data_IF_956210203384
#
_entry.id   IF_956210203384
#
_cell.length_a   1.000
_cell.length_b   1.000
_cell.length_c   1.000
_cell.angle_alpha   90.00
_cell.angle_beta   90.00
_cell.angle_gamma   90.00
#
_symmetry.space_group_name_H-M   'P 1'
#
loop_
_entity.id
_entity.type
_entity.pdbx_description
1 polymer ?
#
# COMPACT_ATOMS: atom_id res chain seq x y z
N UNK A 1 -70.54 4.96 -10.31
CA UNK A 1 -69.41 5.61 -9.39
C UNK A 1 -70.02 7.19 -9.22
N UNK A 2 -69.91 7.27 -7.98
CA UNK A 2 -70.38 8.71 -7.82
C UNK A 2 -68.86 9.42 -7.85
N UNK A 3 -69.44 11.25 -7.97
CA UNK A 3 -68.33 11.72 -8.26
C UNK A 3 -67.25 11.91 -7.12
N UNK A 4 -67.67 11.73 -5.76
CA UNK A 4 -66.95 11.34 -4.49
C UNK A 4 -65.96 10.17 -5.07
N UNK A 5 -66.37 9.16 -5.01
CA UNK A 5 -65.58 7.71 -5.45
C UNK A 5 -64.68 7.82 -6.31
N UNK A 6 -65.16 8.65 -7.80
CA UNK A 6 -63.64 8.58 -9.02
C UNK A 6 -62.54 10.10 -8.45
N UNK A 7 -63.29 11.30 -7.62
CA UNK A 7 -62.17 12.06 -7.20
C UNK A 7 -61.19 11.60 -6.20
N UNK A 8 -61.77 10.15 -5.17
CA UNK A 8 -60.57 9.70 -3.90
C UNK A 8 -60.17 8.67 -4.74
N UNK A 9 -60.44 8.10 -5.64
CA UNK A 9 -59.48 6.72 -6.52
C UNK A 9 -58.35 7.71 -6.86
N UNK A 10 -58.84 8.84 -7.99
CA UNK A 10 -57.79 10.19 -8.46
C UNK A 10 -56.53 10.10 -7.01
N UNK A 11 -57.05 10.93 -5.89
CA UNK A 11 -56.02 11.62 -5.29
C UNK A 11 -55.44 9.89 -4.79
N UNK A 12 -56.21 9.05 -4.49
CA UNK A 12 -55.02 7.40 -4.01
C UNK A 12 -54.05 6.80 -4.98
N UNK A 13 -54.36 7.27 -5.92
CA UNK A 13 -53.42 7.27 -7.09
C UNK A 13 -52.60 8.09 -7.27
N UNK A 14 -52.88 9.46 -7.13
CA UNK A 14 -51.73 10.61 -7.01
C UNK A 14 -50.82 10.33 -5.54
N UNK A 15 -51.50 9.94 -4.37
CA UNK A 15 -50.28 9.42 -3.10
C UNK A 15 -49.52 8.31 -3.42
N UNK A 16 -50.05 7.34 -4.24
CA UNK A 16 -49.28 6.22 -4.62
C UNK A 16 -48.10 6.18 -5.66
N UNK A 17 -48.49 7.28 -6.66
CA UNK A 17 -47.32 7.80 -7.38
C UNK A 17 -46.50 8.98 -6.78
N UNK A 18 -46.69 9.49 -5.98
CA UNK A 18 -45.69 10.08 -4.62
C UNK A 18 -45.05 9.47 -3.96
N UNK A 19 -45.61 8.59 -3.57
CA UNK A 19 -45.16 7.75 -2.31
C UNK A 19 -43.45 6.28 -3.27
N UNK A 20 -44.11 6.08 -4.19
CA UNK A 20 -43.76 5.56 -5.35
C UNK A 20 -42.41 6.34 -5.83
N UNK A 21 -42.29 7.12 -6.12
CA UNK A 21 -41.27 8.28 -6.42
C UNK A 21 -40.26 8.47 -5.21
N UNK A 22 -40.71 8.77 -3.86
CA UNK A 22 -39.80 8.89 -2.36
C UNK A 22 -39.34 7.32 -2.48
N UNK A 23 -39.90 6.66 -2.54
CA UNK A 23 -39.47 5.29 -1.94
C UNK A 23 -37.78 4.57 -2.98
N UNK A 24 -38.09 5.23 -4.73
CA UNK A 24 -37.01 5.48 -5.77
C UNK A 24 -35.95 5.92 -4.88
N UNK A 25 -36.12 7.05 -5.12
CA UNK A 25 -35.42 8.40 -4.77
C UNK A 25 -34.55 7.84 -3.09
N UNK A 26 -34.99 7.07 -2.69
CA UNK A 26 -34.49 6.53 -1.42
C UNK A 26 -33.62 5.83 -1.39
N UNK A 27 -34.12 4.57 -2.34
CA UNK A 27 -33.13 3.53 -2.54
C UNK A 27 -32.48 4.37 -3.56
N UNK A 28 -32.23 5.07 -4.27
CA UNK A 28 -31.15 5.56 -5.25
C UNK A 28 -30.31 6.15 -4.47
N UNK A 29 -30.83 6.56 -3.22
CA UNK A 29 -29.34 7.50 -2.27
C UNK A 29 -28.35 6.53 -2.04
N UNK A 30 -29.50 5.43 -1.26
CA UNK A 30 -28.34 4.44 -0.68
C UNK A 30 -27.66 3.38 -1.91
N UNK A 31 -28.20 3.23 -2.70
CA UNK A 31 -26.89 2.42 -3.73
C UNK A 31 -26.08 3.28 -4.28
N UNK A 32 -26.11 4.73 -4.04
CA UNK A 32 -24.79 5.83 -5.21
C UNK A 32 -23.95 5.61 -3.56
N UNK A 33 -24.38 6.07 -2.63
CA UNK A 33 -23.64 5.80 -0.98
C UNK A 33 -22.60 4.58 -0.87
N UNK A 34 -23.40 3.55 -1.52
CA UNK A 34 -22.66 2.29 -1.53
C UNK A 34 -21.89 1.82 -2.51
N UNK A 35 -21.79 2.57 -3.53
CA UNK A 35 -21.02 2.91 -4.77
C UNK A 35 -19.87 3.45 -4.66
N UNK A 36 -20.36 4.64 -3.67
CA UNK A 36 -19.18 5.69 -3.67
C UNK A 36 -18.00 5.38 -2.53
N UNK A 37 -18.74 4.40 -1.35
CA UNK A 37 -17.92 3.72 -0.69
C UNK A 37 -17.46 2.45 -0.90
N UNK A 38 -17.33 1.35 -2.30
CA UNK A 38 -17.23 0.61 -2.86
C UNK A 38 -16.15 1.14 -3.56
N UNK A 39 -15.51 2.60 -4.36
CA UNK A 39 -15.27 2.67 -4.95
C UNK A 39 -13.60 3.35 -4.04
N UNK A 40 -14.28 3.71 -3.05
CA UNK A 40 -13.26 4.66 -2.00
C UNK A 40 -12.40 3.12 -1.53
N UNK A 41 -13.20 2.06 -1.02
CA UNK A 41 -12.34 0.95 -0.80
C UNK A 41 -11.46 0.19 -1.41
N UNK A 42 -12.05 0.09 -2.98
CA UNK A 42 -10.99 -0.26 -4.08
C UNK A 42 -10.05 0.53 -4.35
N UNK A 43 -10.15 1.58 -4.30
CA UNK A 43 -8.97 2.89 -4.72
C UNK A 43 -7.86 2.96 -3.50
N UNK A 44 -8.28 2.82 -2.00
CA UNK A 44 -7.33 2.44 -1.16
C UNK A 44 -7.04 1.37 -1.01
N UNK A 45 -7.55 0.20 -1.30
CA UNK A 45 -7.04 -0.95 -1.85
C UNK A 45 -5.88 -1.46 -3.01
N UNK A 46 -6.01 -0.41 -3.89
CA UNK A 46 -4.92 0.02 -5.13
C UNK A 46 -4.06 0.58 -5.09
N UNK A 47 -4.25 1.64 -3.57
CA UNK A 47 -2.45 2.42 -3.24
C UNK A 47 -1.57 2.03 -2.68
N UNK A 48 -2.38 0.92 -1.63
CA UNK A 48 -2.15 -0.03 -0.66
C UNK A 48 -0.94 -1.09 -1.31
N UNK A 49 -1.80 -1.51 -2.37
CA UNK A 49 -0.82 -2.70 -3.00
C UNK A 49 0.42 -2.35 -3.98
N UNK A 50 0.07 -0.81 -4.76
CA UNK A 50 1.01 0.14 -5.18
C UNK A 50 1.97 0.62 -4.72
N UNK A 51 2.02 1.03 -2.92
CA UNK A 51 3.05 0.84 -2.34
C UNK A 51 3.77 -0.03 -1.90
N UNK A 52 3.60 -0.94 -1.85
CA UNK A 52 3.88 -2.82 -1.73
C UNK A 52 4.62 -2.81 -2.74
N UNK A 53 4.45 -2.70 -4.14
CA UNK A 53 5.42 -3.04 -5.21
C UNK A 53 6.58 -2.16 -5.45
N UNK A 54 6.05 -0.29 -5.05
CA UNK A 54 7.21 0.30 -5.16
C UNK A 54 7.81 0.27 -4.18
N UNK A 55 7.75 -0.06 -2.65
CA UNK A 55 8.60 -0.57 -2.15
C UNK A 55 9.64 -1.40 -2.36
N UNK A 56 9.29 -2.30 -2.70
CA UNK A 56 9.98 -3.89 -3.58
C UNK A 56 10.76 -3.01 -4.41
N UNK A 57 10.52 -2.64 -5.36
CA UNK A 57 11.23 -1.61 -6.71
C UNK A 57 12.16 -1.03 -6.10
N UNK A 58 12.08 0.16 -5.25
CA UNK A 58 13.07 0.80 -3.76
C UNK A 58 14.07 0.19 -3.74
N UNK A 59 13.83 -1.02 -2.88
CA UNK A 59 14.61 -1.47 -2.18
C UNK A 59 15.52 -2.81 -3.30
N UNK A 60 14.97 -2.91 -4.26
CA UNK A 60 16.12 -3.53 -5.74
C UNK A 60 16.94 -2.29 -6.13
N UNK A 61 16.37 -1.47 -6.31
CA UNK A 61 17.07 -0.51 -7.02
C UNK A 61 18.03 0.32 -5.99
N UNK A 62 18.21 0.52 -4.55
CA UNK A 62 18.50 1.25 -3.80
C UNK A 62 19.68 0.18 -3.69
N UNK A 63 19.34 -1.23 -3.28
CA UNK A 63 20.61 -2.43 -3.05
C UNK A 63 21.63 -2.39 -4.25
N UNK A 64 21.16 -2.40 -5.45
CA UNK A 64 22.03 -2.29 -6.88
C UNK A 64 22.74 -1.11 -6.45
N UNK A 65 22.15 0.21 -6.20
CA UNK A 65 22.96 1.07 -6.70
C UNK A 65 24.52 1.19 -5.29
N UNK A 66 23.83 0.68 -4.25
CA UNK A 66 24.57 0.59 -3.07
C UNK A 66 26.16 -0.25 -3.61
N UNK A 67 25.68 -1.53 -4.39
CA UNK A 67 26.78 -2.56 -4.59
C UNK A 67 27.61 -2.05 -5.32
N UNK A 68 27.03 -1.20 -6.60
CA UNK A 68 27.96 -0.68 -7.63
C UNK A 68 28.66 0.63 -7.03
N UNK A 69 28.34 1.65 -6.09
CA UNK A 69 29.02 2.91 -5.76
C UNK A 69 29.57 2.80 -4.37
N UNK A 70 28.87 1.91 -3.65
CA UNK A 70 29.94 1.61 -2.12
C UNK A 70 29.52 2.97 -1.47
N UNK A 71 28.19 3.69 -1.92
CA UNK A 71 27.99 4.82 -0.97
C UNK A 71 27.07 4.56 0.10
N UNK A 72 27.17 4.51 1.43
CA UNK A 72 26.66 4.32 2.77
C UNK A 72 24.75 4.61 2.43
N UNK A 73 24.52 6.24 1.90
CA UNK A 73 23.65 6.79 2.20
C UNK A 73 22.24 5.26 1.26
N UNK A 74 22.92 4.65 0.20
CA UNK A 74 21.56 3.70 -0.17
C UNK A 74 21.52 2.75 0.58
N UNK A 75 22.61 2.34 1.45
CA UNK A 75 22.19 1.18 2.48
C UNK A 75 21.76 1.45 3.24
N UNK A 76 21.32 3.24 4.06
CA UNK A 76 20.64 3.53 4.87
C UNK A 76 18.79 3.85 4.28
N UNK A 77 18.90 4.37 3.37
CA UNK A 77 17.88 4.63 2.76
C UNK A 77 17.06 2.89 2.27
N UNK A 78 17.98 1.96 1.84
CA UNK A 78 17.15 0.30 1.85
C UNK A 78 16.72 0.17 3.35
N UNK A 79 16.99 0.47 4.38
CA UNK A 79 17.31 -0.36 6.03
C UNK A 79 16.02 0.77 6.51
N UNK A 80 15.76 1.73 5.65
CA UNK A 80 14.58 2.49 6.33
C UNK A 80 13.15 2.49 5.59
N UNK A 81 13.51 2.07 4.22
CA UNK A 81 12.58 0.94 3.32
C UNK A 81 11.82 0.20 4.16
N UNK A 82 12.38 -1.25 4.97
CA UNK A 82 12.30 -2.38 5.48
C UNK A 82 12.06 -1.67 6.95
N UNK A 83 12.39 -0.88 7.54
CA UNK A 83 11.40 -0.31 8.83
C UNK A 83 10.34 -0.05 8.57
N UNK A 84 10.20 0.95 7.46
CA UNK A 84 8.77 1.65 7.30
C UNK A 84 7.88 0.39 7.04
N UNK A 85 8.13 -0.43 5.92
CA UNK A 85 7.24 -1.71 5.79
C UNK A 85 7.02 -2.56 6.85
N UNK A 86 7.65 -2.29 7.77
CA UNK A 86 7.78 -3.55 8.90
C UNK A 86 6.86 -2.28 9.97
N UNK A 87 6.26 -1.27 9.84
CA UNK A 87 5.89 -0.62 10.84
C UNK A 87 6.68 -0.48 12.25
N UNK A 88 7.78 0.34 11.74
CA UNK A 88 8.96 0.12 12.97
C UNK A 88 9.41 2.14 12.66
N UNK A 89 9.19 2.59 11.33
CA UNK A 89 9.23 4.12 11.36
C UNK A 89 7.99 4.13 10.27
N UNK A 90 7.54 6.02 10.53
CA UNK A 90 6.63 6.34 10.34
C UNK A 90 6.92 6.17 8.19
N UNK A 91 5.80 5.93 7.60
CA UNK A 91 4.97 5.93 6.17
C UNK A 91 5.42 7.36 5.82
N UNK A 92 6.08 7.90 4.69
CA UNK A 92 6.03 9.55 4.56
C UNK A 92 4.36 9.15 3.62
N UNK A 93 3.70 10.67 3.85
CA UNK A 93 2.96 10.98 3.57
C UNK A 93 2.55 10.77 1.80
N UNK A 94 1.21 10.40 1.62
CA UNK A 94 1.46 9.99 0.16
C UNK A 94 2.56 8.82 0.08
N UNK A 95 2.45 7.92 0.27
CA UNK A 95 3.50 6.82 0.35
C UNK A 95 3.92 6.26 -1.40
N UNK A 96 2.37 6.27 -2.01
CA UNK A 96 2.40 5.94 -3.55
C UNK A 96 2.63 6.77 -4.30
N UNK A 97 3.64 7.93 -3.90
CA UNK A 97 4.02 8.71 -4.87
C UNK A 97 5.61 8.64 -5.27
N UNK A 98 6.70 8.95 -6.17
CA UNK A 98 7.75 9.02 -6.11
C UNK A 98 8.43 9.29 -4.84
N UNK A 99 9.08 9.16 -4.00
CA UNK A 99 9.70 9.46 -2.74
C UNK A 99 11.59 9.03 -2.50
N UNK A 100 11.96 7.87 -2.75
CA UNK A 100 13.47 8.20 -2.36
C UNK A 100 14.37 8.15 -3.99
N UNK A 101 13.53 8.44 -5.36
CA UNK A 101 14.18 9.21 -5.70
C UNK A 101 14.48 11.38 -5.50
N UNK A 102 14.04 11.25 -4.58
CA UNK A 102 13.66 12.98 -4.61
C UNK A 102 14.26 13.11 -3.40
N UNK A 103 14.93 12.22 -2.66
CA UNK A 103 15.92 12.26 -1.12
C UNK A 103 17.33 12.07 -1.46
N UNK A 104 18.15 12.90 -2.15
CA UNK A 104 19.26 13.41 -2.83
C UNK A 104 19.84 13.66 -1.35
N UNK A 105 19.48 13.80 0.01
CA UNK A 105 20.18 13.87 1.39
C UNK A 105 19.69 13.26 2.19
N UNK A 106 19.94 12.36 3.13
CA UNK A 106 19.33 11.68 4.46
C UNK A 106 18.47 12.93 5.07
N UNK A 107 18.84 14.11 5.38
CA UNK A 107 18.63 15.50 5.90
C UNK A 107 17.15 15.69 5.27
N UNK A 108 16.84 15.78 4.04
CA UNK A 108 16.12 16.57 3.28
C UNK A 108 15.14 15.70 2.86
N UNK A 109 13.54 15.69 3.56
CA UNK A 109 13.19 14.61 2.58
C UNK A 109 11.47 15.21 2.04
N UNK A 110 10.90 14.91 1.01
CA UNK A 110 10.35 15.68 -0.21
C UNK A 110 8.46 15.83 0.44
N UNK A 111 8.78 14.92 1.41
CA UNK A 111 7.36 14.81 2.07
C UNK A 111 7.79 14.64 3.87
N UNK A 112 6.56 15.05 4.83
CA UNK A 112 6.64 14.70 6.01
C UNK A 112 5.72 13.36 6.48
N UNK A 113 6.35 13.00 7.82
CA UNK A 113 6.16 11.60 8.43
C UNK A 113 4.30 11.48 8.35
N UNK A 114 3.90 10.31 7.64
CA UNK A 114 2.95 9.93 7.76
C UNK A 114 2.19 8.83 8.95
N UNK A 115 1.71 7.99 8.58
CA UNK A 115 1.51 6.93 9.71
C UNK A 115 2.45 5.85 10.12
N UNK A 116 2.50 5.67 11.78
CA UNK A 116 3.48 4.57 11.12
C UNK A 116 2.80 3.41 11.36
N UNK A 117 2.34 2.05 11.16
CA UNK A 117 1.54 1.49 10.78
C UNK A 117 2.46 0.02 9.54
N UNK A 118 2.47 -1.41 10.57
CA UNK A 118 3.03 -2.13 9.12
C UNK A 118 1.77 -1.93 7.92
N UNK A 119 3.20 -2.35 6.95
CA UNK A 119 1.95 -2.11 5.65
C UNK A 119 1.27 -3.27 5.37
N UNK A 120 1.44 -4.47 5.57
CA UNK A 120 0.66 -5.60 5.83
C UNK A 120 -0.76 -5.47 6.50
N UNK A 121 -0.73 -4.82 7.37
CA UNK A 121 -1.56 -4.40 8.54
C UNK A 121 -2.40 -3.83 8.62
N UNK A 122 -1.89 -2.41 7.13
CA UNK A 122 -2.47 -1.25 6.69
C UNK A 122 -3.51 -1.84 5.56
N UNK A 123 -2.97 -3.12 4.93
CA UNK A 123 -3.53 -3.57 4.06
C UNK A 123 -4.88 -4.56 4.89
N UNK A 124 -4.95 -5.22 5.66
CA UNK A 124 -5.94 -6.21 6.48
C UNK A 124 -7.45 -5.18 6.78
N UNK A 125 -6.72 -3.66 7.52
CA UNK A 125 -7.70 -2.65 7.57
C UNK A 125 -8.42 -1.82 6.70
N UNK A 126 -7.52 -2.06 5.58
CA UNK A 126 -8.41 -1.73 4.07
C UNK A 126 -9.39 -2.45 3.61
N UNK A 127 -9.53 -4.10 4.07
CA UNK A 127 -10.18 -4.70 3.84
C UNK A 127 -10.04 -5.87 2.83
N UNK A 128 -9.02 -5.98 2.54
CA UNK A 128 -8.64 -6.57 1.57
C UNK A 128 -9.03 -8.22 2.30
N UNK A 129 -9.59 -9.16 1.11
CA UNK A 129 -10.11 -10.46 1.10
C UNK A 129 -8.70 -11.67 1.60
N UNK A 130 -9.50 -12.53 1.89
CA UNK A 130 -8.33 -13.34 2.07
C UNK A 130 -7.75 -14.17 0.97
N UNK A 131 -7.89 -14.19 -0.36
CA UNK A 131 -7.50 -14.44 -2.06
C UNK A 131 -6.57 -13.31 -2.12
N UNK A 132 -7.05 -12.18 -1.92
CA UNK A 132 -5.77 -11.27 -1.93
C UNK A 132 -4.68 -11.38 -0.96
N UNK A 133 -5.29 -11.29 0.47
CA UNK A 133 -3.93 -12.12 1.12
C UNK A 133 -3.09 -13.35 0.90
N UNK A 134 -3.15 -14.37 0.42
CA UNK A 134 -3.18 -14.94 0.02
C UNK A 134 -1.99 -14.85 -0.97
N UNK A 135 -2.88 -13.84 -2.13
CA UNK A 135 -1.16 -13.78 -2.60
C UNK A 135 -0.62 -12.57 -2.91
N UNK A 136 -1.04 -12.34 -1.85
CA UNK A 136 0.20 -10.51 -0.96
C UNK A 136 1.25 -11.49 -0.41
N UNK A 137 1.02 -12.70 0.52
CA UNK A 137 1.10 -13.15 1.20
C UNK A 137 2.79 -14.13 -0.07
N UNK A 138 2.20 -14.74 -0.70
CA UNK A 138 3.15 -15.24 -2.18
C UNK A 138 4.49 -14.31 -2.42
N UNK A 139 3.61 -12.81 -2.86
CA UNK A 139 4.49 -11.67 -3.36
C UNK A 139 5.35 -11.12 -2.22
N UNK A 140 4.77 -11.28 -1.06
CA UNK A 140 5.90 -10.67 0.28
C UNK A 140 6.82 -11.98 0.57
N UNK A 141 6.78 -13.42 0.28
CA UNK A 141 7.52 -13.93 0.77
C UNK A 141 8.76 -13.87 -0.39
N UNK A 142 8.02 -13.81 -1.54
CA UNK A 142 9.18 -13.36 -2.86
C UNK A 142 10.26 -12.26 -2.24
N UNK A 143 9.31 -10.89 -1.97
CA UNK A 143 10.33 -10.13 -1.45
C UNK A 143 11.18 -10.32 -0.52
N UNK A 144 10.71 -10.68 0.56
CA UNK A 144 11.70 -11.31 1.43
C UNK A 144 12.73 -12.49 0.96
N UNK A 145 12.79 -13.09 0.56
CA UNK A 145 13.76 -13.98 -0.21
C UNK A 145 15.11 -13.23 -1.56
N UNK A 146 14.12 -12.05 -1.82
CA UNK A 146 14.81 -10.89 -2.32
C UNK A 146 15.60 -10.23 -1.66
N UNK A 147 15.14 -9.70 -0.41
CA UNK A 147 15.96 -8.97 0.47
C UNK A 147 17.14 -9.30 1.15
N UNK A 148 17.05 -11.17 1.53
CA UNK A 148 18.33 -11.81 1.53
C UNK A 148 18.96 -11.93 1.19
N UNK A 149 18.63 -11.78 -0.38
CA UNK A 149 19.98 -12.29 -1.46
C UNK A 149 20.58 -10.46 -1.49
N UNK A 150 19.75 -9.84 -1.38
CA UNK A 150 20.08 -7.96 -1.65
C UNK A 150 21.02 -7.72 -0.58
N UNK A 151 20.95 -8.15 1.12
CA UNK A 151 21.90 -7.86 2.02
C UNK A 151 22.87 -8.46 2.12
N UNK A 152 23.01 -10.08 1.15
CA UNK A 152 23.97 -10.62 0.74
C UNK A 152 25.14 -10.14 -0.07
N UNK A 153 24.74 -9.35 -1.22
CA UNK A 153 25.14 -8.63 -2.50
C UNK A 153 25.91 -7.14 -1.51
N UNK A 154 24.96 -6.78 -0.71
CA UNK A 154 25.04 -5.28 -0.16
C UNK A 154 26.74 -5.97 0.29
N UNK A 155 26.26 -6.93 1.75
CA UNK A 155 27.74 -7.23 2.53
C UNK A 155 29.02 -7.67 1.92
N UNK A 156 28.48 -8.54 0.58
CA UNK A 156 29.89 -8.54 -0.39
C UNK A 156 30.34 -7.88 -0.67
N UNK A 157 29.82 -6.23 -1.19
CA UNK A 157 30.25 -5.42 -1.45
C UNK A 157 31.08 -4.58 -0.25
N UNK A 158 31.15 -4.56 0.38
CA UNK A 158 31.71 -4.04 1.87
C UNK A 158 32.79 -5.14 2.20
N UNK A 159 33.21 -6.19 1.13
CA UNK A 159 34.08 -7.32 1.74
C UNK A 159 33.61 -8.26 3.28
N UNK A 160 32.29 -8.23 2.96
CA UNK A 160 31.94 -8.77 4.16
C UNK A 160 31.03 -10.19 3.97
N UNK A 161 31.41 -11.17 4.36
CA UNK A 161 30.54 -12.66 4.08
C UNK A 161 29.87 -13.27 5.36
N UNK A 162 29.20 -13.88 4.83
CA UNK A 162 28.27 -15.01 5.86
C UNK A 162 29.27 -15.89 6.52
N UNK A 163 29.49 -15.98 7.78
CA UNK A 163 29.86 -17.03 8.52
C UNK A 163 29.80 -18.62 8.91
N UNK A 164 28.85 -18.74 8.01
CA UNK A 164 27.69 -19.85 8.23
C UNK A 164 26.66 -19.86 9.29
N UNK A 165 26.56 -19.06 10.15
CA UNK A 165 25.57 -18.86 11.20
C UNK A 165 24.62 -17.41 11.11
N UNK A 166 24.36 -17.15 9.27
CA UNK A 166 23.62 -16.08 9.16
C UNK A 166 24.32 -14.52 9.55
N UNK A 167 25.63 -14.26 9.98
CA UNK A 167 25.75 -13.09 10.27
C UNK A 167 27.06 -12.84 8.82
N UNK A 168 27.72 -11.55 8.72
CA UNK A 168 28.60 -11.37 8.17
C UNK A 168 29.90 -10.69 8.80
N UNK A 169 30.35 -11.88 8.68
CA UNK A 169 31.66 -11.38 9.49
C UNK A 169 33.21 -11.72 9.26
N UNK A 170 32.74 -12.20 8.03
CA UNK A 170 34.31 -13.17 7.22
C UNK A 170 34.93 -11.54 6.38
N UNK A 171 35.48 -11.39 6.75
CA UNK A 171 36.16 -10.02 5.73
C UNK A 171 37.35 -10.90 4.50
N UNK A 172 36.99 -10.62 3.34
CA UNK A 172 37.87 -10.98 2.33
C UNK A 172 38.02 -9.70 2.02
N UNK A 173 39.26 -9.65 1.49
CA UNK A 173 40.00 -8.82 0.55
C UNK A 173 39.11 -8.63 -0.89
N UNK A 174 38.72 -7.96 -1.41
CA UNK A 174 38.37 -7.07 -2.72
C UNK A 174 39.39 -8.16 -4.08
N UNK A 175 39.27 -9.07 -4.91
CA UNK A 175 40.45 -9.04 -5.73
C UNK A 175 39.77 -8.49 -6.67
N UNK A 176 40.34 -7.62 -7.33
CA UNK A 176 39.43 -6.42 -8.25
C UNK A 176 40.55 -7.14 -9.60
#
# INVERSE_FOLDING_TARGET
LSIKQVFLCVAGLFAALIAAIIATWYFQQQAVGARANAYRQAYNSYLLADEFRQSSDDLTRLARTFAVTGNARYEQQYLEVIAMRAGEKPRPVEPHRIYWDLVLDNAVRPRGPGETKALMTAMKEAGFTDQEFAKLGQANTRSEGLVALETRAMNAAKGLFEDGSGKYTVKKERDL
#
